data_IF_972199776586
#
_entry.id   IF_972199776586
#
_cell.length_a   1.000
_cell.length_b   1.000
_cell.length_c   1.000
_cell.angle_alpha   90.00
_cell.angle_beta   90.00
_cell.angle_gamma   90.00
#
_symmetry.space_group_name_H-M   'P 1'
#
loop_
_entity.id
_entity.type
_entity.pdbx_description
1 polymer ?
#
# COMPACT_ATOMS: atom_id res chain seq x y z
N UNK A 1 -3.62 7.19 -16.21
CA UNK A 1 -3.58 7.52 -14.70
C UNK A 1 -4.32 6.80 -13.85
N UNK A 2 -3.74 7.05 -12.76
CA UNK A 2 -4.57 6.17 -11.66
C UNK A 2 -5.22 7.21 -10.33
N UNK A 3 -6.82 6.23 -10.09
CA UNK A 3 -7.64 7.00 -9.38
C UNK A 3 -7.24 5.79 -8.66
N UNK A 4 -7.60 6.41 -6.93
CA UNK A 4 -8.14 5.77 -5.65
C UNK A 4 -9.27 5.47 -5.52
N UNK A 5 -9.70 3.51 -5.61
CA UNK A 5 -10.78 3.02 -6.14
C UNK A 5 -11.32 2.22 -4.73
N UNK A 6 -11.17 2.41 -3.75
CA UNK A 6 -11.52 1.37 -2.50
C UNK A 6 -12.41 0.10 -2.36
N UNK A 7 -13.11 0.58 -3.65
CA UNK A 7 -14.17 -0.60 -3.28
C UNK A 7 -14.09 -1.74 -4.64
N UNK A 8 -12.66 -0.75 -5.57
CA UNK A 8 -12.10 -1.66 -6.87
C UNK A 8 -12.06 -3.47 -6.15
N UNK A 9 -12.56 -4.75 -6.84
CA UNK A 9 -11.92 -6.51 -6.45
C UNK A 9 -10.33 -5.99 -6.67
N UNK A 10 -9.89 -6.62 -5.96
CA UNK A 10 -8.33 -7.09 -6.37
C UNK A 10 -8.74 -8.49 -6.04
N UNK A 11 -9.59 -9.17 -6.46
CA UNK A 11 -9.49 -10.97 -7.33
C UNK A 11 -8.69 -11.03 -8.74
N UNK A 12 -7.68 -11.77 -8.38
CA UNK A 12 -6.54 -11.88 -9.22
C UNK A 12 -5.33 -10.97 -9.25
N UNK A 13 -5.11 -10.00 -8.67
CA UNK A 13 -4.05 -9.62 -8.32
C UNK A 13 -2.89 -10.52 -7.65
N UNK A 14 -1.59 -9.89 -8.19
CA UNK A 14 -0.18 -11.03 -8.02
C UNK A 14 0.21 -9.92 -7.86
N UNK A 15 1.24 -10.23 -7.02
CA UNK A 15 2.72 -9.56 -6.14
C UNK A 15 3.24 -9.22 -7.40
N UNK A 16 3.83 -7.67 -7.87
CA UNK A 16 4.75 -7.89 -8.69
C UNK A 16 5.84 -6.81 -8.36
N UNK A 17 5.81 -6.46 -7.58
CA UNK A 17 6.84 -5.47 -7.16
C UNK A 17 6.52 -4.86 -5.38
N UNK A 18 7.85 -4.55 -5.02
CA UNK A 18 7.62 -3.29 -4.35
C UNK A 18 8.26 -1.78 -4.35
N UNK A 19 7.59 -1.38 -3.50
CA UNK A 19 7.60 0.47 -3.50
C UNK A 19 8.22 0.98 -1.73
N UNK A 20 9.45 1.81 -2.05
CA UNK A 20 9.64 2.88 -0.31
C UNK A 20 8.90 3.39 -0.15
N UNK A 21 8.36 4.17 0.52
CA UNK A 21 7.52 5.09 0.69
C UNK A 21 7.65 5.65 1.96
N UNK A 22 6.75 6.81 2.45
CA UNK A 22 6.66 6.38 4.44
C UNK A 22 5.25 6.54 3.97
N UNK A 23 4.91 5.94 5.42
CA UNK A 23 3.52 5.54 5.16
C UNK A 23 2.47 6.84 5.57
N UNK A 24 3.03 7.46 6.17
CA UNK A 24 2.64 9.32 5.79
C UNK A 24 2.11 9.76 5.00
N UNK A 25 3.22 9.65 3.40
CA UNK A 25 2.85 10.27 2.70
C UNK A 25 1.86 9.52 1.98
N UNK A 26 1.61 8.35 1.66
CA UNK A 26 0.22 7.76 1.52
C UNK A 26 -0.99 8.37 2.20
N UNK A 27 -1.15 8.24 3.34
CA UNK A 27 -1.78 9.11 4.07
C UNK A 27 -2.47 10.82 3.94
N UNK A 28 -1.22 11.40 3.77
CA UNK A 28 -1.25 12.76 3.32
C UNK A 28 -2.15 12.85 1.98
N UNK A 29 -1.65 12.29 1.23
CA UNK A 29 -2.49 11.67 -0.77
C UNK A 29 -3.84 11.56 -0.75
N UNK A 30 -3.75 10.50 0.23
CA UNK A 30 -5.01 9.33 -0.20
C UNK A 30 -6.08 9.56 0.72
N UNK A 31 -5.82 10.03 1.77
CA UNK A 31 -6.69 9.58 3.42
C UNK A 31 -6.13 8.13 3.67
N UNK A 32 -7.00 8.06 5.25
CA UNK A 32 -7.05 6.54 5.55
C UNK A 32 -6.62 5.62 4.37
N UNK A 33 -6.17 4.46 4.93
CA UNK A 33 -5.91 3.22 4.26
C UNK A 33 -7.25 2.53 4.48
N UNK A 34 -7.90 1.45 3.23
CA UNK A 34 -8.41 0.37 4.09
C UNK A 34 -8.23 -0.45 4.77
N UNK A 35 -8.94 -0.77 6.02
CA UNK A 35 -8.42 -1.27 6.95
C UNK A 35 -8.02 -2.90 6.94
N UNK A 36 -7.23 -3.24 8.16
CA UNK A 36 -6.11 -4.73 8.07
C UNK A 36 -6.97 -5.76 7.47
N UNK A 37 -6.02 -6.36 6.86
CA UNK A 37 -6.84 -7.83 5.95
C UNK A 37 -6.88 -8.63 7.03
N UNK A 38 -8.45 -9.73 7.03
CA UNK A 38 -8.90 -10.76 7.95
C UNK A 38 -7.40 -11.81 8.53
N UNK A 39 -6.06 -11.86 7.34
CA UNK A 39 -5.10 -12.40 8.23
C UNK A 39 -3.91 -12.16 8.73
N UNK A 40 -4.48 -10.81 9.81
CA UNK A 40 -3.49 -10.31 10.20
C UNK A 40 -2.32 -9.56 9.14
N UNK A 41 -1.85 -10.11 8.19
CA UNK A 41 -0.51 -9.67 7.96
C UNK A 41 -0.36 -8.63 6.73
N UNK A 42 -1.27 -7.54 6.86
CA UNK A 42 -1.71 -6.23 6.02
C UNK A 42 -2.26 -5.64 6.98
N UNK A 43 -1.78 -4.24 7.75
CA UNK A 43 -2.43 -3.49 8.33
C UNK A 43 -3.39 -2.35 7.62
N UNK A 44 -2.80 -1.92 6.41
CA UNK A 44 -3.93 -1.35 5.44
C UNK A 44 -3.29 -0.98 4.23
N UNK A 45 -4.37 -1.14 3.21
CA UNK A 45 -3.82 -1.18 2.00
C UNK A 45 -4.59 -0.03 1.23
N UNK A 46 -4.37 0.64 0.25
CA UNK A 46 -4.89 1.27 -1.04
C UNK A 46 -4.88 0.78 -2.24
N UNK A 47 -6.16 0.94 -2.71
CA UNK A 47 -6.36 0.14 -4.10
C UNK A 47 -6.77 1.45 -5.19
N UNK A 48 -5.97 1.07 -6.40
CA UNK A 48 -6.05 2.10 -7.43
C UNK A 48 -6.23 1.77 -9.10
N UNK A 49 -7.49 2.05 -9.22
CA UNK A 49 -7.53 1.66 -11.09
C UNK A 49 -7.32 2.47 -11.92
N UNK A 50 -7.09 2.27 -13.21
CA UNK A 50 -6.48 2.94 -14.23
C UNK A 50 -8.12 3.54 -15.27
N UNK A 51 -7.74 4.13 -15.85
CA UNK A 51 -8.82 4.24 -17.46
C UNK A 51 -8.44 3.21 -18.34
N UNK A 52 -7.48 2.46 -17.76
CA UNK A 52 -8.01 0.76 -18.84
C UNK A 52 -8.93 -0.30 -17.87
N UNK A 53 -8.81 -0.04 -16.43
CA UNK A 53 -9.57 -0.92 -15.87
C UNK A 53 -8.65 -1.85 -15.23
N UNK A 54 -6.85 -1.50 -15.27
CA UNK A 54 -6.51 -1.62 -14.86
C UNK A 54 -6.32 -1.81 -13.28
N UNK A 55 -5.72 -2.64 -12.12
CA UNK A 55 -6.20 -2.82 -10.95
C UNK A 55 -4.36 -2.73 -10.21
N UNK A 56 -4.63 -1.75 -9.06
CA UNK A 56 -3.20 -2.21 -8.55
C UNK A 56 -3.61 -1.75 -7.03
N UNK A 57 -2.62 -2.20 -5.79
CA UNK A 57 -3.26 -2.26 -4.67
C UNK A 57 -1.35 -2.33 -4.26
N UNK A 58 -1.63 -1.18 -3.44
CA UNK A 58 -0.82 -1.24 -2.59
C UNK A 58 -0.51 -1.54 -1.26
N UNK A 59 0.65 -2.47 -0.17
CA UNK A 59 -0.39 -2.70 1.36
C UNK A 59 0.52 -3.44 1.93
N UNK A 60 1.10 -3.04 3.17
CA UNK A 60 2.60 -3.32 4.26
C UNK A 60 2.19 -4.79 3.69
N UNK A 61 3.13 -5.69 4.40
CA UNK A 61 3.59 -6.91 4.40
C UNK A 61 4.28 -7.11 5.84
N UNK A 62 3.45 -7.42 7.30
CA UNK A 62 4.31 -8.14 8.26
C UNK A 62 4.94 -7.32 9.04
N UNK A 63 4.33 -5.64 8.67
CA UNK A 63 5.22 -4.41 9.63
C UNK A 63 5.26 -3.94 10.58
N UNK A 64 3.94 -4.32 11.20
CA UNK A 64 3.06 -3.54 12.41
C UNK A 64 3.26 -4.83 13.58
N UNK A 65 2.50 -4.34 14.32
CA UNK A 65 2.49 -5.60 15.76
C UNK A 65 0.89 -5.93 15.77
N UNK A 66 0.13 -5.86 14.63
CA UNK A 66 -0.92 -6.79 14.20
C UNK A 66 -0.13 -8.12 13.74
N UNK A 67 0.66 -8.11 13.29
CA UNK A 67 1.71 -9.57 13.00
C UNK A 67 2.37 -10.30 14.18
N UNK A 68 1.37 -10.75 14.80
CA UNK A 68 1.31 -11.88 16.10
C UNK A 68 2.31 -12.76 16.36
N UNK A 69 2.26 -13.22 14.55
CA UNK A 69 3.74 -14.16 14.77
C UNK A 69 5.43 -13.97 14.75
N UNK A 70 5.33 -12.99 15.03
CA UNK A 70 6.91 -12.70 15.68
C UNK A 70 6.59 -11.74 16.70
N UNK A 71 6.58 -11.63 17.99
CA UNK A 71 6.57 -11.52 19.38
C UNK A 71 7.99 -10.28 19.30
N UNK A 72 8.77 -10.67 18.95
CA UNK A 72 10.07 -10.73 19.11
C UNK A 72 10.59 -9.27 18.36
N UNK A 73 9.82 -9.19 17.43
CA UNK A 73 10.31 -8.10 16.67
C UNK A 73 10.17 -6.71 16.44
N UNK A 74 9.78 -5.83 17.60
CA UNK A 74 9.36 -5.20 18.02
C UNK A 74 8.85 -3.73 17.34
N UNK A 75 7.61 -4.55 16.31
CA UNK A 75 7.16 -3.52 15.22
C UNK A 75 5.84 -3.03 15.94
N UNK A 76 6.12 -1.62 15.18
CA UNK A 76 5.36 -0.29 15.68
C UNK A 76 3.85 -0.63 15.67
N UNK A 77 3.23 -0.14 16.57
CA UNK A 77 1.43 -0.12 16.50
C UNK A 77 1.02 0.38 14.62
N UNK A 78 -0.12 -0.08 14.55
CA UNK A 78 -0.75 0.13 13.39
C UNK A 78 -0.98 1.88 13.10
N UNK A 79 -1.19 2.51 14.32
CA UNK A 79 -1.27 3.87 14.27
C UNK A 79 0.02 4.43 14.34
N UNK A 80 0.68 4.01 15.18
CA UNK A 80 2.23 4.18 15.20
C UNK A 80 3.01 4.27 13.31
N UNK A 81 2.77 2.83 12.44
CA UNK A 81 3.18 2.92 11.30
C UNK A 81 2.36 3.91 10.39
N UNK A 82 1.42 3.94 10.06
CA UNK A 82 0.76 4.83 9.29
C UNK A 82 1.03 6.61 9.60
N UNK A 83 1.05 6.97 10.54
CA UNK A 83 1.78 8.44 10.82
C UNK A 83 3.80 8.22 10.59
N UNK A 84 4.30 7.47 10.88
CA UNK A 84 5.18 7.90 10.08
C UNK A 84 6.23 8.44 9.16
N UNK A 85 6.75 8.89 9.30
CA UNK A 85 7.74 9.94 8.13
C UNK A 85 8.83 8.89 7.62
N UNK A 86 9.46 7.61 8.17
CA UNK A 86 10.21 6.93 7.99
C UNK A 86 9.54 6.14 6.67
N UNK A 87 10.40 5.98 5.39
CA UNK A 87 10.20 5.25 4.60
C UNK A 87 10.47 3.83 4.27
N UNK A 88 9.22 3.01 4.22
CA UNK A 88 9.44 1.74 4.82
C UNK A 88 8.45 0.99 3.29
N UNK A 89 8.65 -0.51 3.17
CA UNK A 89 8.76 -1.05 1.99
C UNK A 89 7.52 -1.72 1.95
N UNK A 90 6.62 -1.39 0.92
CA UNK A 90 5.65 -1.45 0.85
C UNK A 90 5.40 -2.15 -0.54
N UNK A 91 4.36 -3.73 -0.79
CA UNK A 91 4.18 -4.57 -1.47
C UNK A 91 3.23 -3.77 -2.68
N UNK A 92 3.67 -4.43 -3.87
CA UNK A 92 2.05 -3.74 -5.14
C UNK A 92 2.24 -5.14 -5.67
N UNK A 93 0.61 -5.25 -5.40
CA UNK A 93 -0.44 -6.36 -6.50
C UNK A 93 -0.68 -5.64 -7.48
N UNK A 94 -1.18 -6.39 -8.44
CA UNK A 94 -1.68 -5.71 -9.74
C UNK A 94 -2.34 -6.93 -10.24
N UNK A 95 -3.43 -6.84 -11.33
CA UNK A 95 -3.87 -7.22 -12.65
C UNK A 95 -3.86 -6.49 -13.53
N UNK A 96 -3.91 -7.01 -15.48
CA UNK A 96 -3.87 -6.59 -16.24
C UNK A 96 -2.25 -6.07 -16.63
N UNK A 97 -3.00 -5.06 -17.63
CA UNK A 97 -1.44 -4.22 -17.99
C UNK A 97 -0.98 -3.48 -16.80
N UNK A 98 -0.95 -3.34 -16.23
CA UNK A 98 -0.26 -2.47 -15.06
C UNK A 98 1.06 -2.34 -15.03
N UNK A 99 1.87 -0.81 -15.47
CA UNK A 99 3.18 -1.02 -15.94
C UNK A 99 3.72 -0.19 -14.29
N UNK A 100 4.26 -1.45 -13.13
CA UNK A 100 4.80 -1.11 -12.38
C UNK A 100 5.72 -0.16 -12.02
N UNK A 101 6.32 0.33 -12.81
CA UNK A 101 7.77 1.47 -12.49
C UNK A 101 7.01 3.01 -13.12
N UNK A 102 5.72 2.94 -13.85
CA UNK A 102 5.49 4.03 -13.91
C UNK A 102 4.26 4.25 -12.88
N UNK A 103 3.25 3.36 -12.65
CA UNK A 103 3.29 3.15 -11.43
C UNK A 103 3.44 3.55 -9.67
N UNK A 104 4.31 3.13 -10.00
CA UNK A 104 5.51 3.60 -8.30
C UNK A 104 5.83 4.83 -8.51
N UNK A 105 6.41 5.48 -9.72
CA UNK A 105 6.91 7.18 -10.08
C UNK A 105 5.31 7.53 -9.68
N UNK A 106 4.33 7.55 -10.66
CA UNK A 106 3.65 8.58 -10.21
C UNK A 106 3.06 8.73 -8.49
N UNK A 107 2.64 6.85 -7.85
CA UNK A 107 2.30 7.21 -6.49
C UNK A 107 3.42 8.11 -5.59
N UNK A 108 5.00 8.36 -5.91
CA UNK A 108 5.93 9.23 -5.44
C UNK A 108 5.85 10.70 -5.81
N UNK A 109 4.79 10.38 -7.45
CA UNK A 109 5.57 12.38 -7.74
C UNK A 109 4.60 13.10 -7.34
N UNK A 110 4.66 13.53 -5.64
CA UNK A 110 3.58 14.36 -5.28
C UNK A 110 4.44 15.02 -4.23
N UNK A 111 5.56 15.44 -4.19
CA UNK A 111 5.98 16.44 -3.59
C UNK A 111 7.20 17.31 -4.03
N UNK A 112 6.38 17.91 -5.28
CA UNK A 112 7.22 19.60 -5.75
C UNK A 112 5.87 20.42 -5.51
N UNK A 113 6.25 21.16 -3.99
CA UNK A 113 5.51 21.85 -2.87
C UNK A 113 6.29 22.25 -1.86
#
# INVERSE_FOLDING_TARGET
MFTLTPKASTAETTQRGSLRIAPRDLVERFGPPLPASGDRKVSGSYTFTDTQGNVATVYDWKATALYDERPEADLPTVKAFWVSTEPTTFCVAARGGVDIWTFARWLRADRAH
#
